data_IF_318865378278
#
_entry.id   IF_318865378278
#
_cell.length_a   1.000
_cell.length_b   1.000
_cell.length_c   1.000
_cell.angle_alpha   90.00
_cell.angle_beta   90.00
_cell.angle_gamma   90.00
#
_symmetry.space_group_name_H-M   'P 1'
#
loop_
_entity.id
_entity.type
_entity.pdbx_description
1 polymer ?
#
# COMPACT_ATOMS: atom_id res chain seq x y z
N UNK A 1 32.35 21.24 26.39
CA UNK A 1 31.38 22.05 26.47
C UNK A 1 30.64 22.04 25.40
N UNK A 2 29.43 21.81 25.58
CA UNK A 2 28.45 22.05 24.54
C UNK A 2 28.04 23.93 24.61
N UNK A 3 28.41 24.56 23.94
CA UNK A 3 27.83 25.73 23.75
C UNK A 3 26.09 25.60 23.64
N UNK A 4 25.34 25.74 24.57
CA UNK A 4 23.96 26.04 24.20
C UNK A 4 23.60 27.35 23.90
N UNK A 5 23.10 27.80 23.02
CA UNK A 5 23.04 28.94 22.23
C UNK A 5 21.21 29.31 22.35
N UNK A 6 21.28 30.54 23.51
CA UNK A 6 20.50 31.17 24.16
C UNK A 6 19.05 32.09 23.37
N UNK A 7 18.32 32.27 23.31
CA UNK A 7 17.45 32.69 22.36
C UNK A 7 16.76 33.65 22.86
N UNK A 8 16.45 34.57 22.68
CA UNK A 8 15.36 35.64 23.30
C UNK A 8 13.83 36.04 23.28
N UNK A 9 12.97 35.78 23.02
CA UNK A 9 11.54 36.58 22.29
C UNK A 9 11.78 37.78 22.54
N UNK A 10 10.48 38.61 21.69
CA UNK A 10 10.82 40.42 21.89
C UNK A 10 10.23 40.63 23.45
N UNK A 11 9.60 39.89 24.09
CA UNK A 11 9.07 39.88 25.36
C UNK A 11 10.45 39.65 26.59
N UNK A 12 11.55 39.49 26.12
CA UNK A 12 12.78 39.42 27.30
C UNK A 12 12.47 37.96 27.36
N UNK A 13 11.97 36.86 27.33
CA UNK A 13 11.85 35.64 27.62
C UNK A 13 13.08 34.79 26.98
N UNK A 14 13.33 34.21 27.69
CA UNK A 14 14.73 33.27 27.21
C UNK A 14 14.82 31.92 27.31
N UNK A 15 15.34 30.99 25.97
CA UNK A 15 15.29 29.54 25.80
C UNK A 15 16.31 28.96 25.84
N UNK A 16 16.35 28.17 25.75
CA UNK A 16 17.43 27.19 25.00
C UNK A 16 17.03 25.77 24.52
N UNK A 17 17.55 26.18 22.89
CA UNK A 17 16.99 24.93 22.11
C UNK A 17 17.98 24.00 22.07
N UNK A 18 17.20 22.71 23.03
CA UNK A 18 18.43 21.54 23.07
C UNK A 18 18.95 20.99 21.41
N UNK A 19 20.20 20.61 21.19
CA UNK A 19 20.65 20.29 19.99
C UNK A 19 19.74 18.53 20.00
N UNK A 20 19.84 18.70 18.56
CA UNK A 20 19.09 17.50 18.27
C UNK A 20 20.26 16.34 17.93
N UNK A 21 20.20 15.59 19.06
CA UNK A 21 21.56 14.69 19.26
C UNK A 21 21.33 13.34 18.19
N UNK A 22 19.90 12.86 18.15
CA UNK A 22 19.44 11.61 17.48
C UNK A 22 18.43 11.43 16.81
N UNK A 23 18.51 11.04 15.54
CA UNK A 23 17.25 10.98 15.33
C UNK A 23 16.85 9.21 15.28
N UNK A 24 15.75 9.16 16.28
CA UNK A 24 14.54 7.68 16.12
C UNK A 24 15.48 6.50 15.47
N UNK A 25 15.71 5.56 15.49
CA UNK A 25 15.22 4.63 14.61
C UNK A 25 14.48 4.25 13.52
N UNK A 26 14.51 4.25 12.48
CA UNK A 26 13.57 4.24 11.67
C UNK A 26 11.86 2.86 12.30
N UNK A 27 11.26 2.99 12.10
CA UNK A 27 10.28 2.02 12.34
C UNK A 27 10.64 0.87 11.51
N UNK A 28 10.54 -0.46 12.03
CA UNK A 28 10.67 -1.40 11.74
C UNK A 28 9.55 -1.81 10.63
N UNK A 29 9.73 -2.51 9.32
CA UNK A 29 9.21 -2.94 8.51
C UNK A 29 8.14 -4.12 8.86
N UNK A 30 6.92 -4.10 9.46
CA UNK A 30 6.01 -5.07 9.28
C UNK A 30 6.31 -6.27 8.32
N UNK A 31 6.11 -7.48 8.21
CA UNK A 31 5.87 -8.26 7.30
C UNK A 31 4.30 -8.23 7.01
N UNK A 32 3.93 -7.67 5.85
CA UNK A 32 2.70 -8.00 5.70
C UNK A 32 2.34 -8.89 5.44
N UNK A 33 1.28 -9.78 6.45
CA UNK A 33 0.41 -10.88 6.29
C UNK A 33 0.62 -11.07 4.57
N UNK A 34 0.95 -12.39 4.22
CA UNK A 34 1.42 -12.68 3.10
C UNK A 34 -0.40 -12.77 3.04
N UNK A 35 -0.75 -12.06 1.73
CA UNK A 35 -2.13 -11.63 1.53
C UNK A 35 -2.49 -12.68 0.83
N UNK A 36 -2.64 -13.91 1.38
CA UNK A 36 -3.46 -14.89 0.68
C UNK A 36 -4.72 -14.43 -0.12
N UNK A 37 -3.82 -14.26 -1.47
CA UNK A 37 -4.20 -13.96 -2.16
C UNK A 37 -6.05 -14.30 -2.57
N UNK A 38 -6.73 -13.87 -2.07
CA UNK A 38 -8.20 -14.17 -1.99
C UNK A 38 -8.80 -14.95 -3.60
N UNK A 39 -8.69 -16.55 -3.72
CA UNK A 39 -9.23 -16.76 -4.91
C UNK A 39 -10.41 -16.39 -5.83
N UNK A 40 -10.68 -15.16 -5.03
CA UNK A 40 -12.35 -14.58 -5.57
C UNK A 40 -11.93 -12.87 -6.17
N UNK A 41 -10.73 -13.01 -6.14
CA UNK A 41 -10.24 -11.83 -7.49
C UNK A 41 -10.48 -11.57 -8.78
N UNK A 42 -10.72 -12.97 -9.43
CA UNK A 42 -10.79 -13.31 -10.68
C UNK A 42 -12.47 -13.32 -10.79
N UNK A 43 -13.35 -13.48 -10.85
CA UNK A 43 -14.93 -13.43 -10.92
C UNK A 43 -14.97 -12.72 -12.48
N UNK A 44 -14.20 -12.15 -12.78
CA UNK A 44 -14.61 -11.90 -13.89
C UNK A 44 -13.73 -12.66 -15.19
N UNK A 45 -12.56 -12.99 -15.13
CA UNK A 45 -12.03 -13.60 -15.78
C UNK A 45 -13.02 -15.42 -16.24
N UNK A 46 -13.60 -15.87 -15.08
CA UNK A 46 -14.19 -16.81 -15.36
C UNK A 46 -15.45 -16.77 -16.22
N UNK A 47 -15.91 -15.78 -15.38
CA UNK A 47 -17.15 -14.95 -16.51
C UNK A 47 -16.93 -15.17 -18.22
N UNK A 48 -16.17 -14.71 -18.60
CA UNK A 48 -15.67 -14.55 -20.22
C UNK A 48 -15.47 -16.07 -20.25
N UNK A 49 -14.88 -16.50 -19.74
CA UNK A 49 -14.67 -18.25 -20.02
C UNK A 49 -15.54 -19.06 -20.20
N UNK A 50 -16.82 -19.22 -19.46
CA UNK A 50 -17.83 -20.20 -19.31
C UNK A 50 -19.17 -19.17 -20.38
N UNK A 51 -18.62 -17.66 -20.36
CA UNK A 51 -19.87 -17.04 -22.16
C UNK A 51 -19.28 -17.29 -23.32
N UNK A 52 -17.37 -17.92 -23.32
CA UNK A 52 -17.16 -18.33 -24.55
C UNK A 52 -17.53 -19.71 -25.17
N UNK A 53 -17.60 -20.58 -23.91
CA UNK A 53 -18.05 -21.74 -24.16
C UNK A 53 -19.58 -22.30 -24.21
N UNK A 54 -20.24 -20.98 -24.18
CA UNK A 54 -21.78 -21.21 -24.16
C UNK A 54 -21.85 -20.89 -26.04
N UNK A 55 -21.35 -20.39 -26.36
CA UNK A 55 -21.08 -19.38 -27.77
C UNK A 55 -20.89 -20.48 -28.73
N UNK A 56 -19.46 -21.28 -28.18
CA UNK A 56 -18.87 -22.25 -29.29
C UNK A 56 -20.09 -23.53 -29.49
N UNK A 57 -20.05 -23.47 -28.51
CA UNK A 57 -21.45 -24.70 -28.42
C UNK A 57 -23.02 -24.60 -29.48
N UNK A 58 -23.16 -23.30 -29.10
CA UNK A 58 -24.40 -23.01 -30.27
C UNK A 58 -23.95 -22.90 -31.61
N UNK A 59 -23.10 -22.19 -32.00
CA UNK A 59 -22.10 -22.52 -33.35
C UNK A 59 -22.43 -23.88 -34.73
N UNK A 60 -22.31 -24.60 -33.37
CA UNK A 60 -21.71 -26.16 -33.71
C UNK A 60 -23.27 -27.04 -33.94
N UNK A 61 -24.51 -26.57 -33.78
CA UNK A 61 -26.21 -27.16 -34.04
C UNK A 61 -26.21 -27.33 -35.73
N UNK A 62 -25.95 -26.26 -36.59
CA UNK A 62 -26.17 -26.17 -37.49
C UNK A 62 -25.74 -26.97 -38.56
N UNK A 63 -24.78 -27.24 -38.46
CA UNK A 63 -23.45 -27.72 -39.42
C UNK A 63 -23.94 -29.82 -39.50
N UNK A 64 -24.99 -30.24 -39.99
CA UNK A 64 -25.27 -31.67 -40.28
C UNK A 64 -25.56 -31.52 -42.02
N UNK A 65 -24.77 -32.46 -42.07
CA UNK A 65 -24.35 -32.30 -43.99
C UNK A 65 -25.57 -33.58 -44.53
#
# INVERSE_FOLDING_TARGET
>A
MDNDVVFSTPKGQKYVIPKVTTCPPAPKKHEAPKKQRSSTVNILAKKIEEEEEEEEADRNKGQST
#
